data_IF_006121610901
#
_entry.id   IF_006121610901
#
_cell.length_a   1.000
_cell.length_b   1.000
_cell.length_c   1.000
_cell.angle_alpha   90.00
_cell.angle_beta   90.00
_cell.angle_gamma   90.00
#
_symmetry.space_group_name_H-M   'P 1'
#
loop_
_entity.id
_entity.type
_entity.pdbx_description
1 polymer ?
#
# COMPACT_ATOMS: atom_id res chain seq x y z
N UNK A 1 12.39 4.57 10.02
CA UNK A 1 11.18 4.90 10.66
C UNK A 1 11.52 4.78 11.98
N UNK A 2 10.27 5.75 12.32
CA UNK A 2 9.96 5.77 13.72
C UNK A 2 9.47 4.15 14.49
N UNK A 3 9.93 3.81 15.66
CA UNK A 3 9.68 2.66 15.91
C UNK A 3 7.87 2.51 16.46
N UNK A 4 7.52 3.45 16.71
CA UNK A 4 5.76 3.47 16.90
C UNK A 4 4.90 3.26 15.88
N UNK A 5 5.72 4.07 14.68
CA UNK A 5 4.51 4.09 13.73
C UNK A 5 5.12 2.68 13.24
N UNK A 6 6.45 1.51 12.71
CA UNK A 6 6.15 0.55 12.55
C UNK A 6 5.49 -0.01 13.17
N UNK A 7 5.75 -0.39 14.97
CA UNK A 7 4.54 -1.12 15.94
C UNK A 7 2.97 -0.92 15.61
N UNK A 8 2.65 0.02 14.75
CA UNK A 8 1.35 0.81 14.54
C UNK A 8 0.76 -0.09 13.32
N UNK A 9 1.97 0.01 12.33
CA UNK A 9 2.16 -0.35 11.31
C UNK A 9 1.80 -2.00 11.03
N UNK A 10 2.57 -2.53 11.91
CA UNK A 10 2.68 -4.19 11.85
C UNK A 10 1.08 -4.36 12.76
N UNK A 11 0.45 -4.06 14.00
CA UNK A 11 -0.41 -4.24 14.48
C UNK A 11 -1.59 -3.91 13.55
N UNK A 12 -1.87 -2.77 12.49
CA UNK A 12 -3.20 -2.46 11.63
C UNK A 12 -3.31 -3.64 10.66
N UNK A 13 -4.75 -3.43 10.74
CA UNK A 13 -5.05 -4.32 9.37
C UNK A 13 -5.48 -3.48 8.09
N UNK A 14 -5.49 -2.25 8.39
CA UNK A 14 -5.59 -1.33 7.33
C UNK A 14 -5.04 -0.09 7.37
N UNK A 15 -4.32 0.66 5.88
CA UNK A 15 -4.07 1.46 6.14
C UNK A 15 -4.98 2.61 5.00
N UNK A 16 -5.25 3.35 5.61
CA UNK A 16 -6.23 4.89 4.69
C UNK A 16 -5.20 6.03 3.80
N UNK A 17 -4.89 5.84 2.91
CA UNK A 17 -3.97 6.16 1.94
C UNK A 17 -5.15 7.48 1.04
N UNK A 18 -4.62 8.36 1.28
CA UNK A 18 -4.78 9.97 0.77
C UNK A 18 -4.11 10.46 -0.66
N UNK A 19 -4.54 10.17 -1.59
CA UNK A 19 -3.99 10.20 -2.92
C UNK A 19 -3.93 11.67 -3.18
N UNK A 20 -3.36 12.33 -4.32
CA UNK A 20 -3.43 13.89 -4.48
C UNK A 20 -3.16 13.97 -6.02
N UNK A 21 -3.76 14.74 -6.52
CA UNK A 21 -3.99 15.07 -8.35
C UNK A 21 -2.52 16.06 -8.25
N UNK A 22 -2.76 16.54 -9.50
CA UNK A 22 -1.92 17.67 -9.88
C UNK A 22 -1.81 19.14 -9.66
N UNK A 23 -3.66 19.04 -9.63
CA UNK A 23 -4.02 20.36 -8.73
C UNK A 23 -4.32 20.24 -7.42
N UNK A 24 -4.04 19.39 -6.85
CA UNK A 24 -4.16 19.21 -4.96
C UNK A 24 -5.12 18.57 -4.89
N UNK A 25 -6.10 18.39 -5.27
CA UNK A 25 -7.91 17.52 -5.07
C UNK A 25 -6.77 16.10 -4.36
N UNK A 26 -8.00 15.99 -3.67
CA UNK A 26 -7.45 14.50 -2.86
C UNK A 26 -8.41 13.39 -2.62
N UNK A 27 -8.54 12.38 -2.32
CA UNK A 27 -9.49 10.93 -1.93
C UNK A 27 -8.51 10.02 -1.48
N UNK A 28 -9.34 9.05 -0.16
CA UNK A 28 -8.64 8.86 0.80
C UNK A 28 -9.71 7.16 0.61
N UNK A 29 -8.87 6.28 0.67
CA UNK A 29 -9.29 4.83 0.54
C UNK A 29 -8.76 3.94 1.10
N UNK A 30 -9.33 2.83 2.12
CA UNK A 30 -8.74 1.91 2.92
C UNK A 30 -8.16 0.74 1.78
N UNK A 31 -6.37 0.53 2.38
CA UNK A 31 -6.04 -1.05 1.38
C UNK A 31 -5.15 -1.64 2.58
N UNK A 32 -5.31 -2.60 2.39
CA UNK A 32 -4.49 -3.72 3.11
C UNK A 32 -2.75 -3.48 2.61
N UNK A 33 -2.21 -4.16 3.83
CA UNK A 33 -0.70 -3.41 4.24
C UNK A 33 0.15 -4.25 4.05
N UNK A 34 1.51 -4.14 4.03
CA UNK A 34 2.70 -5.21 3.76
C UNK A 34 3.51 -4.17 4.65
N UNK A 35 4.12 -3.49 5.93
CA UNK A 35 5.28 -2.90 6.38
C UNK A 35 6.86 -3.89 5.96
N UNK A 36 7.75 -3.59 5.33
CA UNK A 36 9.15 -4.21 5.04
C UNK A 36 9.82 -2.90 4.53
N UNK A 37 10.61 -3.28 5.46
CA UNK A 37 12.56 -2.83 5.42
C UNK A 37 12.06 -1.10 5.56
N UNK A 38 11.47 -0.45 6.07
CA UNK A 38 11.34 0.84 6.46
C UNK A 38 10.02 1.68 5.49
N UNK A 39 9.77 0.68 4.50
CA UNK A 39 8.56 0.93 4.19
C UNK A 39 6.87 0.39 3.93
N UNK A 40 6.05 0.72 3.40
CA UNK A 40 5.00 0.15 3.38
C UNK A 40 4.51 0.14 1.89
N UNK A 41 3.97 -1.59 1.85
CA UNK A 41 3.80 -2.13 0.64
C UNK A 41 2.49 -2.48 0.42
N UNK A 42 1.58 -1.98 -1.00
CA UNK A 42 -0.15 -2.67 -1.39
C UNK A 42 0.34 -2.84 -2.42
N UNK A 43 -0.94 -3.30 -3.07
CA UNK A 43 -1.50 -3.74 -4.46
C UNK A 43 -2.04 -3.00 -4.55
N UNK A 44 -2.59 -2.25 -5.81
CA UNK A 44 -3.81 -1.39 -6.57
C UNK A 44 -4.15 -2.04 -8.07
N UNK A 45 -5.47 -1.84 -8.46
CA UNK A 45 -5.21 -1.67 -9.96
C UNK A 45 -5.03 -0.28 -10.75
N UNK A 46 -3.89 -0.94 -11.36
CA UNK A 46 -2.85 0.14 -12.18
C UNK A 46 -3.69 1.19 -12.76
N UNK A 47 -4.91 0.40 -13.36
CA UNK A 47 -6.13 1.95 -14.13
C UNK A 47 -6.45 2.13 -13.23
N UNK A 48 -6.95 2.47 -11.66
CA UNK A 48 -7.51 3.02 -10.59
C UNK A 48 -7.29 4.66 -10.42
N UNK A 49 -7.75 5.38 -10.16
CA UNK A 49 -7.32 6.68 -9.76
C UNK A 49 -6.34 6.86 -8.52
N UNK A 50 -6.19 6.24 -7.51
CA UNK A 50 -5.33 6.55 -6.61
C UNK A 50 -3.65 5.65 -7.14
N UNK A 51 -3.87 4.69 -7.98
CA UNK A 51 -3.21 4.55 -8.93
C UNK A 51 -2.28 6.08 -9.99
N UNK A 52 -3.09 6.09 -10.12
CA UNK A 52 -2.65 7.21 -11.35
C UNK A 52 -2.29 8.46 -10.63
N UNK A 53 -2.62 8.73 -9.68
CA UNK A 53 -1.88 9.85 -8.60
C UNK A 53 -1.24 9.90 -8.56
N UNK A 54 -0.47 8.18 -7.80
CA UNK A 54 0.44 8.09 -7.01
C UNK A 54 1.17 8.32 -8.22
N UNK A 55 1.31 7.96 -9.51
CA UNK A 55 2.02 7.89 -11.05
C UNK A 55 2.54 9.50 -11.30
N UNK A 56 1.52 10.29 -11.00
CA UNK A 56 1.60 11.64 -11.29
C UNK A 56 2.25 12.36 -10.26
N UNK A 57 1.98 12.16 -9.00
CA UNK A 57 2.75 13.29 -7.99
C UNK A 57 3.05 12.24 -6.89
N UNK A 58 3.26 11.14 -6.80
CA UNK A 58 3.82 10.23 -5.49
C UNK A 58 3.75 10.85 -4.13
N UNK A 59 2.80 11.80 -4.14
CA UNK A 59 2.59 12.44 -2.72
C UNK A 59 1.15 11.68 -1.67
N UNK A 60 1.53 10.81 -0.98
CA UNK A 60 0.94 10.12 0.32
C UNK A 60 0.40 11.39 1.38
N UNK A 61 -0.57 10.53 1.84
CA UNK A 61 -1.11 11.15 3.51
C UNK A 61 -1.45 9.70 3.97
N UNK A 62 -0.72 8.91 4.99
CA UNK A 62 -1.30 7.96 5.31
C UNK A 62 -2.12 8.10 6.94
N UNK A 63 -2.57 7.38 7.41
CA UNK A 63 -3.66 7.28 8.59
C UNK A 63 -3.71 5.77 8.64
N UNK A 64 -3.17 5.22 9.60
CA UNK A 64 -2.59 3.83 10.43
C UNK A 64 -4.15 3.57 11.00
N UNK A 65 -4.47 2.36 10.45
CA UNK A 65 -6.26 1.70 11.35
C UNK A 65 -7.18 1.86 11.28
N UNK A 66 -7.49 3.27 11.19
CA UNK A 66 -8.56 4.22 11.29
C UNK A 66 -8.41 5.72 10.21
N UNK A 67 -9.41 5.87 9.92
CA UNK A 67 -9.33 7.30 9.30
C UNK A 67 -8.60 8.30 9.95
N UNK A 68 -8.77 8.32 11.27
CA UNK A 68 -8.14 9.02 12.50
C UNK A 68 -7.19 8.67 12.82
N UNK A 69 -6.41 7.96 12.68
CA UNK A 69 -5.58 6.74 13.36
C UNK A 69 -4.27 7.98 13.15
N UNK A 70 -2.83 7.39 13.75
CA UNK A 70 -1.45 7.76 13.69
C UNK A 70 -1.34 8.13 12.21
N UNK A 71 -0.49 8.86 11.52
CA UNK A 71 -0.51 9.67 10.11
C UNK A 71 0.58 9.93 10.08
N UNK A 72 1.27 9.71 8.94
CA UNK A 72 2.64 10.06 8.35
C UNK A 72 2.42 10.55 6.83
N UNK A 73 3.54 11.48 6.49
CA UNK A 73 3.35 12.25 4.67
C UNK A 73 4.46 10.96 4.37
N UNK A 74 3.82 10.33 3.44
CA UNK A 74 4.79 9.61 2.18
C UNK A 74 5.05 9.78 0.86
N UNK A 75 6.10 9.14 0.45
CA UNK A 75 5.67 9.12 -0.90
C UNK A 75 5.69 7.95 -1.48
N UNK A 76 5.31 7.89 -2.61
CA UNK A 76 4.87 6.69 -3.14
C UNK A 76 5.12 6.66 -4.34
N UNK A 77 5.30 5.51 -5.00
CA UNK A 77 5.85 5.24 -6.48
C UNK A 77 5.70 3.22 -6.75
N UNK A 78 5.21 3.06 -7.67
CA UNK A 78 5.09 2.01 -8.80
C UNK A 78 6.82 1.17 -8.59
N UNK A 79 6.71 0.40 -8.18
CA UNK A 79 7.10 -1.02 -8.25
C UNK A 79 6.84 -1.91 -9.61
N UNK A 80 7.46 -1.98 -9.91
CA UNK A 80 7.51 -3.30 -11.63
C UNK A 80 8.69 -4.23 -10.98
N UNK A 81 8.76 -5.32 -11.80
CA UNK A 81 9.55 -6.52 -11.81
C UNK A 81 10.15 -6.62 -10.96
N UNK A 82 9.55 -6.72 -9.71
CA UNK A 82 10.44 -7.35 -8.61
C UNK A 82 9.26 -8.64 -7.64
N UNK A 83 9.65 -9.71 -8.73
CA UNK A 83 8.90 -10.81 -8.16
C UNK A 83 9.07 -11.34 -6.78
N UNK A 84 10.36 -11.26 -6.48
CA UNK A 84 10.75 -11.35 -5.01
C UNK A 84 9.72 -10.44 -4.00
N UNK A 85 8.99 -9.36 -4.64
CA UNK A 85 8.80 -8.23 -3.66
C UNK A 85 7.14 -8.74 -3.14
N UNK A 86 6.67 -9.18 -4.26
CA UNK A 86 5.57 -9.44 -4.68
C UNK A 86 5.06 -10.45 -4.41
N UNK A 87 6.05 -11.97 -4.27
CA UNK A 87 5.72 -12.89 -3.30
C UNK A 87 6.02 -13.01 -2.48
N UNK A 88 6.46 -12.05 -1.57
CA UNK A 88 6.71 -11.63 -0.27
C UNK A 88 5.37 -11.01 0.41
N UNK A 89 5.01 -9.67 -0.62
CA UNK A 89 3.46 -9.53 0.04
C UNK A 89 2.57 -10.49 -0.02
N UNK A 90 2.13 -11.47 -1.04
CA UNK A 90 1.18 -12.12 -1.22
C UNK A 90 1.17 -13.11 0.01
N UNK A 91 2.63 -13.77 0.33
CA UNK A 91 2.66 -14.43 1.63
C UNK A 91 2.55 -14.13 2.43
N UNK A 92 2.62 -12.54 2.82
CA UNK A 92 1.95 -12.05 3.95
C UNK A 92 0.81 -11.73 4.22
N UNK A 93 -0.12 -11.25 2.61
CA UNK A 93 -1.45 -11.20 2.90
C UNK A 93 -2.36 -12.64 3.30
N UNK A 94 -1.78 -13.71 3.09
CA UNK A 94 -1.93 -15.07 3.01
C UNK A 94 -2.19 -15.17 4.82
N UNK A 95 -1.11 -14.92 5.14
CA UNK A 95 -1.20 -14.90 7.03
C UNK A 95 -1.77 -14.42 7.73
N UNK A 96 -1.81 -13.01 7.37
CA UNK A 96 -2.31 -11.80 7.62
C UNK A 96 -3.84 -11.98 7.51
N UNK A 97 -4.35 -12.20 6.75
CA UNK A 97 -5.69 -11.92 6.06
C UNK A 97 -6.59 -13.65 5.94
N UNK A 98 -6.24 -14.51 6.09
CA UNK A 98 -6.50 -15.57 5.97
C UNK A 98 -7.53 -15.98 6.10
N UNK A 99 -8.16 -15.41 7.25
CA UNK A 99 -9.58 -15.39 7.29
C UNK A 99 -10.81 -14.71 6.36
N UNK A 100 -10.24 -13.58 5.57
CA UNK A 100 -10.77 -12.69 4.94
C UNK A 100 -10.34 -12.93 3.28
N UNK A 101 -9.70 -13.69 3.08
CA UNK A 101 -8.58 -13.78 1.88
C UNK A 101 -9.38 -15.38 1.46
N UNK A 102 -10.31 -15.54 0.96
CA UNK A 102 -10.00 -16.90 -0.37
C UNK A 102 -9.63 -17.07 -1.02
N UNK A 103 -8.81 -18.59 -0.94
CA UNK A 103 -8.24 -18.84 -1.82
C UNK A 103 -7.64 -18.10 -3.05
N UNK A 104 -8.86 -18.22 -3.73
CA UNK A 104 -9.02 -17.78 -4.94
C UNK A 104 -8.77 -16.04 -5.07
N UNK A 105 -9.06 -15.69 -3.82
CA UNK A 105 -8.74 -14.00 -4.36
C UNK A 105 -6.82 -14.24 -3.95
N UNK A 106 -6.42 -14.44 -3.58
CA UNK A 106 -4.62 -14.82 -3.39
C UNK A 106 -4.34 -14.70 -5.11
N UNK A 107 -4.69 -15.73 -5.88
CA UNK A 107 -4.72 -16.30 -6.64
C UNK A 107 -5.11 -14.88 -8.19
N UNK A 108 -6.13 -14.23 -7.80
CA UNK A 108 -6.64 -13.18 -8.63
C UNK A 108 -5.43 -12.01 -8.60
N UNK A 109 -4.82 -11.96 -7.37
CA UNK A 109 -3.64 -11.03 -7.01
C UNK A 109 -2.50 -11.06 -7.39
N UNK A 110 -2.54 -12.53 -7.80
CA UNK A 110 -0.99 -12.68 -8.17
C UNK A 110 -1.09 -12.60 -9.72
N UNK A 111 -2.26 -13.05 -10.15
CA UNK A 111 -2.39 -13.12 -11.87
C UNK A 111 -2.43 -11.14 -12.42
N UNK A 112 -3.13 -10.89 -11.43
CA UNK A 112 -2.97 -9.29 -11.73
C UNK A 112 -1.81 -8.44 -12.15
N UNK A 113 -0.79 -8.85 -10.93
CA UNK A 113 0.56 -8.55 -10.57
C UNK A 113 1.18 -9.48 -12.31
N UNK A 114 1.02 -10.61 -12.35
CA UNK A 114 1.69 -10.77 -13.41
C UNK A 114 1.45 -10.33 -14.89
N UNK A 115 0.50 -10.39 -15.35
CA UNK A 115 0.22 -9.26 -16.51
C UNK A 115 -0.54 -8.08 -16.23
N UNK A 116 0.18 -7.43 -15.10
CA UNK A 116 0.03 -6.24 -15.31
C UNK A 116 -1.21 -5.16 -15.08
N UNK A 117 -2.19 -5.89 -14.81
CA UNK A 117 -3.35 -5.07 -14.71
C UNK A 117 -3.30 -4.17 -12.90
N UNK A 118 -2.30 -5.05 -12.53
CA UNK A 118 -2.17 -4.23 -11.20
C UNK A 118 -0.84 -4.16 -10.96
N UNK A 119 -0.52 -3.48 -9.78
CA UNK A 119 0.85 -3.02 -9.82
C UNK A 119 0.81 -2.66 -7.87
N UNK A 120 2.28 -3.16 -7.73
CA UNK A 120 3.06 -3.15 -6.46
C UNK A 120 3.06 -1.55 -6.25
N UNK A 121 3.04 -1.39 -4.91
CA UNK A 121 3.01 0.52 -4.53
C UNK A 121 3.81 0.01 -3.63
N UNK A 122 4.63 1.50 -3.27
CA UNK A 122 5.53 1.37 -2.21
C UNK A 122 5.54 2.61 -1.79
N UNK A 123 5.43 3.15 -0.08
CA UNK A 123 5.54 4.03 0.11
C UNK A 123 6.35 4.50 1.23
N UNK A 124 7.14 5.56 1.00
CA UNK A 124 8.03 5.31 1.60
C UNK A 124 8.02 6.53 2.88
N UNK A 125 8.35 6.87 4.22
CA UNK A 125 7.74 8.38 4.52
C UNK A 125 8.89 9.45 4.95
N UNK A 126 8.01 10.48 4.52
CA UNK A 126 9.25 11.11 4.20
C UNK A 126 9.25 12.40 5.03
N UNK A 127 8.39 11.96 6.44
CA UNK A 127 8.78 12.91 8.02
C UNK A 127 9.50 12.34 8.37
N UNK A 128 10.79 12.79 8.95
CA UNK A 128 11.63 12.01 10.13
C UNK A 128 11.31 12.65 11.07
N UNK A 129 10.43 12.42 12.05
CA UNK A 129 10.84 12.96 13.20
C UNK A 129 11.04 12.11 14.57
#
# INVERSE_FOLDING_TARGET
MNPNLEHALERAKYLYVTTYNRSGKSGTVPTWLWPHDGAVYFTTIRTSLKARRIRDTGRVTVHIGTKDGPSFEGRAEWVDDRPDLEQALLGTYRRKYWFLVPLWMGHRIRRGLAEKTSVLIRITPTDFT
#
